data_IF_119045955598
#
_entry.id   IF_119045955598
#
_cell.length_a   1.000
_cell.length_b   1.000
_cell.length_c   1.000
_cell.angle_alpha   90.00
_cell.angle_beta   90.00
_cell.angle_gamma   90.00
#
_symmetry.space_group_name_H-M   'P 1'
#
loop_
_entity.id
_entity.type
_entity.pdbx_description
1 polymer ?
#
# COMPACT_ATOMS: atom_id res chain seq x y z
N UNK A 1 -8.11 -5.30 -19.69
CA UNK A 1 -6.93 -6.26 -20.11
C UNK A 1 -5.90 -5.58 -20.48
N UNK A 2 -4.59 -6.63 -20.62
CA UNK A 2 -3.27 -6.34 -19.94
C UNK A 2 -3.01 -4.91 -20.32
N UNK A 3 -3.02 -4.99 -21.72
CA UNK A 3 -2.54 -3.24 -22.15
C UNK A 3 -3.11 -1.90 -22.09
N UNK A 4 -4.92 -2.00 -21.89
CA UNK A 4 -5.53 -0.73 -21.59
C UNK A 4 -4.65 0.07 -20.30
N UNK A 5 -4.60 1.23 -20.69
CA UNK A 5 -3.96 2.43 -20.26
C UNK A 5 -5.28 3.31 -18.64
N UNK A 6 -4.64 3.07 -17.66
CA UNK A 6 -5.37 3.62 -16.45
C UNK A 6 -4.79 4.64 -15.83
N UNK A 7 -5.87 5.58 -15.77
CA UNK A 7 -5.25 6.35 -14.75
C UNK A 7 -5.11 6.04 -13.32
N UNK A 8 -4.45 6.05 -12.26
CA UNK A 8 -4.00 5.28 -10.82
C UNK A 8 -3.51 6.46 -9.93
N UNK A 9 -4.04 6.54 -9.27
CA UNK A 9 -3.69 7.23 -7.88
C UNK A 9 -2.74 6.51 -6.55
N UNK A 10 -1.88 6.53 -6.37
CA UNK A 10 -0.57 6.54 -5.10
C UNK A 10 -1.02 7.47 -3.93
N UNK A 11 -1.48 6.83 -2.83
CA UNK A 11 -1.59 7.99 -1.56
C UNK A 11 -0.22 7.61 -0.65
N UNK A 12 -0.06 9.00 0.04
CA UNK A 12 1.18 8.73 1.04
C UNK A 12 1.04 9.57 2.54
N UNK A 13 2.05 9.81 3.02
CA UNK A 13 2.34 10.55 4.21
C UNK A 13 2.31 11.33 3.53
N UNK A 14 1.77 13.36 4.27
CA UNK A 14 2.16 14.10 3.91
C UNK A 14 3.55 14.68 3.89
N UNK A 15 4.11 15.08 3.36
CA UNK A 15 5.71 16.12 3.08
C UNK A 15 6.63 14.41 2.11
N UNK A 16 6.11 13.55 2.02
CA UNK A 16 6.99 12.65 1.20
C UNK A 16 6.50 12.53 0.00
N UNK A 17 5.28 13.18 -0.93
CA UNK A 17 4.61 13.02 -2.15
C UNK A 17 6.02 13.24 -3.05
N UNK A 18 6.84 14.31 -3.02
CA UNK A 18 8.18 14.20 -3.83
C UNK A 18 8.90 12.81 -3.90
N UNK A 19 9.16 12.31 -3.33
CA UNK A 19 9.89 10.84 -2.78
C UNK A 19 8.84 10.24 -3.49
N UNK A 20 7.86 9.77 -3.44
CA UNK A 20 6.76 9.15 -4.00
C UNK A 20 6.90 9.21 -5.26
N UNK A 21 6.59 10.50 -6.15
CA UNK A 21 6.72 10.75 -7.41
C UNK A 21 7.96 10.11 -8.02
N UNK A 22 9.08 10.60 -7.86
CA UNK A 22 10.31 10.24 -8.40
C UNK A 22 10.32 8.32 -8.08
N UNK A 23 9.68 7.47 -7.12
CA UNK A 23 9.85 6.08 -7.23
C UNK A 23 9.05 5.39 -8.06
N UNK A 24 7.69 6.35 -8.31
CA UNK A 24 6.96 5.70 -9.20
C UNK A 24 7.61 6.23 -11.10
N UNK A 25 8.06 6.97 -11.34
CA UNK A 25 9.09 7.23 -12.33
C UNK A 25 10.11 6.27 -12.30
N UNK A 26 10.94 5.76 -11.48
CA UNK A 26 11.91 4.58 -11.57
C UNK A 26 11.27 2.97 -11.35
N UNK A 27 9.70 3.48 -11.80
CA UNK A 27 9.07 1.91 -11.80
C UNK A 27 8.78 1.95 -12.99
N UNK A 28 9.40 2.63 -14.21
CA UNK A 28 8.99 2.59 -15.71
C UNK A 28 7.38 3.14 -15.81
N UNK A 29 6.49 4.27 -14.80
CA UNK A 29 5.25 4.79 -14.96
C UNK A 29 5.26 6.41 -15.41
N UNK A 30 4.54 6.43 -16.22
CA UNK A 30 4.34 7.95 -16.61
C UNK A 30 3.49 8.73 -15.55
N UNK A 31 4.18 9.73 -15.14
CA UNK A 31 3.54 10.49 -13.93
C UNK A 31 2.58 11.60 -14.59
N UNK A 32 1.66 11.91 -13.86
CA UNK A 32 0.58 13.50 -14.13
C UNK A 32 0.64 14.46 -13.63
N UNK A 33 0.54 13.65 -12.21
CA UNK A 33 0.33 14.78 -11.07
C UNK A 33 0.67 14.17 -9.54
N UNK A 34 1.49 15.07 -9.41
CA UNK A 34 2.22 15.42 -8.03
C UNK A 34 0.75 15.93 -6.92
N UNK A 35 0.46 15.78 -6.08
CA UNK A 35 -0.92 16.27 -5.02
C UNK A 35 -0.05 16.21 -3.39
N UNK A 36 -1.04 17.25 -2.93
CA UNK A 36 -0.71 17.37 -1.13
C UNK A 36 -0.89 16.07 -0.56
N UNK A 37 -1.52 14.98 -1.17
CA UNK A 37 -2.32 13.37 -0.67
C UNK A 37 -1.88 12.35 -1.61
N UNK A 38 -0.46 12.19 -2.94
CA UNK A 38 0.14 11.17 -3.31
C UNK A 38 0.01 11.74 -4.42
N UNK A 39 0.10 10.92 -5.43
CA UNK A 39 0.82 10.70 -6.98
C UNK A 39 -0.25 10.40 -7.82
N UNK A 40 -0.85 11.05 -9.01
CA UNK A 40 -1.67 10.29 -9.74
C UNK A 40 -0.27 9.63 -11.16
N UNK A 41 -0.47 8.48 -11.54
CA UNK A 41 0.33 8.23 -12.90
C UNK A 41 -0.55 7.06 -13.40
N UNK A 42 -0.25 7.46 -15.20
CA UNK A 42 -0.67 6.28 -15.62
C UNK A 42 -0.07 5.09 -16.25
N UNK A 43 -0.59 4.01 -16.42
CA UNK A 43 -0.09 2.95 -17.00
C UNK A 43 -0.72 1.33 -17.36
N UNK A 44 -0.71 0.47 -17.56
CA UNK A 44 -1.38 -0.47 -17.49
C UNK A 44 -1.47 -1.10 -16.17
N UNK A 45 -2.19 -2.51 -15.87
CA UNK A 45 -2.60 -2.96 -15.03
C UNK A 45 -0.76 -3.53 -14.71
N UNK A 46 -0.12 -4.08 -15.47
CA UNK A 46 1.16 -4.35 -14.67
C UNK A 46 1.69 -2.62 -13.80
N UNK A 47 1.94 -2.04 -14.67
CA UNK A 47 2.34 -0.69 -13.96
C UNK A 47 1.74 -0.58 -12.09
N UNK A 48 0.47 -0.77 -12.02
CA UNK A 48 -0.53 -0.33 -10.78
C UNK A 48 0.29 -1.79 -10.10
N UNK A 49 0.37 -3.27 -10.67
CA UNK A 49 1.01 -4.33 -9.20
C UNK A 49 2.65 -4.07 -9.21
N UNK A 50 3.14 -3.39 -10.58
CA UNK A 50 4.61 -2.93 -9.92
C UNK A 50 4.13 -2.09 -8.71
N UNK A 51 3.42 -0.76 -8.53
CA UNK A 51 3.82 -0.20 -7.54
C UNK A 51 3.17 -0.94 -6.68
N UNK A 52 2.09 -1.75 -6.24
CA UNK A 52 2.18 -2.27 -5.31
C UNK A 52 3.35 -2.91 -4.36
N UNK A 53 3.28 -3.92 -5.76
CA UNK A 53 4.82 -4.73 -5.23
C UNK A 53 6.05 -3.85 -4.28
N UNK A 54 6.71 -2.77 -5.04
CA UNK A 54 7.91 -1.96 -4.80
C UNK A 54 7.86 -1.02 -4.13
N UNK A 55 6.69 -0.39 -4.18
CA UNK A 55 6.36 0.96 -3.57
C UNK A 55 6.43 1.09 -2.16
N UNK A 56 8.22 2.18 -1.77
CA UNK A 56 7.93 1.62 -0.17
C UNK A 56 7.42 2.93 0.78
N UNK A 57 7.32 3.81 -0.17
CA UNK A 57 6.24 5.08 0.37
C UNK A 57 5.02 5.34 0.01
N UNK A 58 4.12 4.14 -0.92
CA UNK A 58 2.99 4.50 -1.22
C UNK A 58 2.01 3.68 -0.24
N UNK A 59 0.86 5.06 0.80
CA UNK A 59 -0.15 3.89 1.83
C UNK A 59 -0.93 2.87 0.97
N UNK A 60 -1.76 3.65 -0.58
CA UNK A 60 -2.83 2.67 -1.30
C UNK A 60 -1.69 2.95 -2.57
N UNK A 61 -2.67 1.94 -3.59
CA UNK A 61 -2.83 2.06 -4.91
C UNK A 61 -4.19 2.15 -5.39
N UNK A 62 -4.74 3.31 -6.26
CA UNK A 62 -5.93 3.35 -6.07
C UNK A 62 -6.25 3.07 -7.70
N UNK A 63 -7.14 2.72 -8.24
CA UNK A 63 -7.98 2.65 -9.41
C UNK A 63 -9.31 3.46 -9.56
N UNK A 64 -9.55 4.84 -9.82
CA UNK A 64 -10.42 5.44 -9.87
C UNK A 64 -11.19 4.66 -10.92
N UNK A 65 -12.55 4.40 -10.44
CA UNK A 65 -14.01 3.93 -11.44
C UNK A 65 -14.88 5.06 -11.58
N UNK A 66 -15.24 5.76 -11.08
CA UNK A 66 -15.72 6.91 -11.64
C UNK A 66 -15.89 8.30 -10.60
N UNK A 67 -16.15 9.42 -11.15
CA UNK A 67 -15.73 10.79 -10.80
C UNK A 67 -17.05 11.55 -11.36
N UNK A 68 -17.71 12.24 -10.18
CA UNK A 68 -19.19 13.05 -10.47
C UNK A 68 -19.27 13.39 -9.22
N UNK A 69 -20.38 14.56 -9.28
CA UNK A 69 -20.77 15.54 -8.24
C UNK A 69 -21.92 14.77 -6.93
N UNK A 70 -21.94 15.21 -6.20
CA UNK A 70 -22.78 14.05 -5.16
C UNK A 70 -22.55 15.58 -4.05
N UNK A 71 -23.72 16.29 -4.04
CA UNK A 71 -23.87 17.12 -3.02
C UNK A 71 -24.84 17.02 -1.19
N UNK A 72 -25.12 15.54 -1.58
CA UNK A 72 -26.32 14.98 -0.39
C UNK A 72 -25.84 13.28 -0.26
N UNK A 73 -25.90 12.79 0.69
CA UNK A 73 -25.32 11.38 0.66
C UNK A 73 -26.25 10.59 -0.06
N UNK A 74 -27.77 10.91 -0.63
CA UNK A 74 -28.72 10.48 -1.74
C UNK A 74 -28.19 10.61 -3.02
N UNK A 75 -28.06 11.81 -3.10
CA UNK A 75 -27.27 11.99 -4.68
C UNK A 75 -25.67 11.13 -4.63
N UNK A 76 -24.99 10.84 -3.52
CA UNK A 76 -23.67 10.21 -3.94
C UNK A 76 -24.12 8.88 -3.64
N UNK A 77 -25.52 8.15 -3.01
CA UNK A 77 -25.80 6.78 -3.42
C UNK A 77 -26.28 6.79 -4.78
N UNK A 78 -27.13 7.57 -5.27
CA UNK A 78 -27.40 7.14 -6.99
C UNK A 78 -26.51 7.34 -7.66
N UNK A 79 -25.95 8.43 -7.57
CA UNK A 79 -24.57 8.17 -8.81
C UNK A 79 -23.45 7.19 -8.49
N UNK A 80 -23.36 6.46 -7.35
CA UNK A 80 -22.49 4.85 -7.18
C UNK A 80 -23.25 4.32 -7.83
N UNK A 81 -24.65 3.89 -7.29
CA UNK A 81 -25.29 2.77 -8.59
C UNK A 81 -25.40 3.02 -10.07
N UNK A 82 -26.05 4.27 -10.44
CA UNK A 82 -25.75 4.47 -12.00
C UNK A 82 -24.11 4.57 -12.57
N UNK A 83 -23.23 5.21 -12.06
CA UNK A 83 -22.23 5.18 -12.61
C UNK A 83 -20.98 4.55 -12.87
N UNK A 84 -21.12 3.45 -11.72
CA UNK A 84 -19.97 2.05 -11.62
C UNK A 84 -20.76 0.63 -11.81
N UNK A 85 -20.22 -0.04 -12.80
CA UNK A 85 -20.78 -1.70 -13.24
C UNK A 85 -20.08 -2.53 -12.25
N UNK A 86 -20.72 -2.49 -11.13
CA UNK A 86 -19.90 -3.27 -10.06
C UNK A 86 -20.18 -4.90 -10.26
N UNK A 87 -20.84 -5.15 -11.18
CA UNK A 87 -20.60 -6.59 -12.04
C UNK A 87 -19.41 -7.11 -12.93
N UNK A 88 -18.78 -5.80 -13.02
CA UNK A 88 -17.50 -5.71 -14.21
C UNK A 88 -16.29 -6.05 -12.83
N UNK A 89 -16.70 -5.68 -11.90
CA UNK A 89 -15.42 -5.60 -10.61
C UNK A 89 -15.65 -7.14 -9.86
N UNK A 90 -17.10 -7.28 -9.65
CA UNK A 90 -17.44 -8.32 -8.31
C UNK A 90 -18.37 -9.01 -8.04
N UNK A 91 -18.37 -10.11 -7.71
CA UNK A 91 -19.59 -10.87 -7.87
C UNK A 91 -20.43 -10.77 -6.37
N UNK A 92 -21.61 -11.08 -5.99
CA UNK A 92 -22.29 -10.80 -4.65
C UNK A 92 -21.21 -11.70 -3.86
N UNK A 93 -20.60 -12.58 -3.87
CA UNK A 93 -19.91 -13.36 -3.53
C UNK A 93 -18.84 -13.34 -2.15
N UNK A 94 -18.35 -11.77 -3.06
CA UNK A 94 -16.98 -11.14 -2.55
C UNK A 94 -17.43 -10.12 -0.86
N UNK A 95 -16.91 -10.42 0.05
CA UNK A 95 -17.01 -9.52 1.45
C UNK A 95 -16.40 -7.62 0.90
N UNK A 96 -17.40 -6.74 1.14
CA UNK A 96 -16.73 -5.62 0.80
C UNK A 96 -16.54 -4.71 2.11
N UNK A 97 -15.75 -3.63 1.92
CA UNK A 97 -15.12 -2.35 2.88
C UNK A 97 -15.21 -1.11 2.18
N UNK A 98 -16.38 -0.26 2.77
CA UNK A 98 -16.00 1.10 2.01
C UNK A 98 -15.36 1.80 2.64
N UNK A 99 -14.16 2.89 2.94
CA UNK A 99 -13.19 3.79 3.13
C UNK A 99 -13.64 4.86 2.31
N UNK A 100 -14.25 6.33 3.39
CA UNK A 100 -14.46 7.12 3.06
C UNK A 100 -13.55 8.32 3.49
N UNK A 101 -13.13 9.50 2.71
CA UNK A 101 -12.37 10.49 3.02
C UNK A 101 -12.74 11.60 2.39
N UNK A 102 -12.86 12.71 3.11
CA UNK A 102 -13.55 14.28 2.63
C UNK A 102 -12.73 15.34 3.06
N UNK A 103 -12.53 16.40 2.48
CA UNK A 103 -11.62 17.48 2.81
C UNK A 103 -12.32 18.60 3.83
N UNK A 104 -11.60 19.20 4.54
CA UNK A 104 -12.08 19.30 6.16
C UNK A 104 -13.28 20.61 5.91
N UNK A 105 -13.88 21.18 4.60
CA UNK A 105 -14.22 21.64 4.94
C UNK A 105 -15.54 21.13 3.99
N UNK A 106 -15.98 19.70 3.39
CA UNK A 106 -16.94 18.93 3.35
C UNK A 106 -18.02 18.65 4.96
N UNK A 107 -18.96 18.82 4.12
CA UNK A 107 -20.25 18.69 5.33
C UNK A 107 -20.91 17.33 5.24
N UNK A 108 -20.32 16.66 4.78
CA UNK A 108 -20.93 14.48 5.10
C UNK A 108 -20.35 14.41 6.30
N UNK A 109 -20.96 13.62 6.97
CA UNK A 109 -20.47 12.59 8.13
C UNK A 109 -20.02 11.71 7.54
N UNK A 110 -18.45 11.34 7.39
CA UNK A 110 -17.75 10.54 6.63
C UNK A 110 -18.12 8.99 6.56
N UNK A 111 -18.63 8.74 7.78
CA UNK A 111 -19.21 7.42 8.52
C UNK A 111 -20.59 6.88 7.65
N UNK A 112 -21.27 7.82 7.62
CA UNK A 112 -22.58 7.87 6.99
C UNK A 112 -22.50 8.23 5.45
N UNK A 113 -21.74 8.71 5.12
CA UNK A 113 -21.23 8.62 3.77
C UNK A 113 -20.70 7.27 2.92
N UNK A 114 -19.60 6.53 3.74
CA UNK A 114 -19.72 5.65 3.43
C UNK A 114 -20.66 4.17 3.50
N UNK A 115 -21.80 4.09 5.03
CA UNK A 115 -22.35 3.69 4.52
C UNK A 115 -23.60 3.16 3.48
N UNK A 116 -23.62 4.54 2.90
CA UNK A 116 -24.62 5.15 1.98
C UNK A 116 -23.81 4.50 0.56
N UNK A 117 -23.29 4.52 0.11
CA UNK A 117 -21.99 4.16 -0.61
C UNK A 117 -21.70 2.62 -0.57
N UNK A 118 -21.81 1.86 0.80
CA UNK A 118 -22.12 0.23 0.63
C UNK A 118 -23.06 -0.09 0.21
N UNK A 119 -24.64 0.37 0.91
CA UNK A 119 -26.25 0.34 0.42
C UNK A 119 -26.23 0.23 -1.10
N UNK A 120 -25.61 1.44 -1.93
CA UNK A 120 -25.77 1.31 -3.18
C UNK A 120 -24.88 0.18 -3.84
N UNK A 121 -23.83 -0.26 -3.16
CA UNK A 121 -22.95 -1.64 -4.11
C UNK A 121 -24.21 -2.54 -4.21
N UNK A 122 -24.35 -2.80 -2.67
CA UNK A 122 -25.24 -3.80 -2.08
C UNK A 122 -26.43 -4.23 -3.22
N UNK A 123 -27.54 -3.07 -3.21
CA UNK A 123 -28.59 -3.23 -3.51
C UNK A 123 -28.76 -2.67 -5.60
N UNK A 124 -27.84 -2.62 -5.68
CA UNK A 124 -27.61 -2.72 -6.76
C UNK A 124 -26.95 -4.32 -7.26
N UNK A 125 -26.57 -4.75 -6.76
CA UNK A 125 -26.38 -6.54 -7.10
C UNK A 125 -27.55 -7.23 -6.53
N UNK A 126 -28.44 -6.84 -5.83
CA UNK A 126 -29.74 -7.47 -5.29
C UNK A 126 -30.60 -7.00 -6.26
N UNK A 127 -30.94 -6.02 -6.58
CA UNK A 127 -32.03 -5.94 -7.65
C UNK A 127 -31.38 -6.56 -9.43
N UNK A 128 -30.22 -7.00 -9.52
CA UNK A 128 -30.18 -7.31 -10.45
C UNK A 128 -29.68 -9.16 -10.57
N UNK A 129 -29.49 -9.70 -9.20
CA UNK A 129 -29.42 -10.56 -8.66
C UNK A 129 -30.08 -11.72 -7.76
N UNK A 130 -30.73 -11.32 -7.11
CA UNK A 130 -31.38 -11.37 -6.07
C UNK A 130 -30.28 -11.40 -4.32
N UNK A 131 -29.35 -11.39 -5.25
CA UNK A 131 -27.88 -11.70 -4.04
C UNK A 131 -27.56 -10.27 -3.58
N UNK A 132 -26.99 -10.31 -1.78
CA UNK A 132 -25.94 -9.09 -1.57
C UNK A 132 -24.83 -9.72 -1.63
N UNK A 133 -23.34 -8.82 -1.28
CA UNK A 133 -22.50 -8.71 -0.79
C UNK A 133 -22.63 -8.71 0.48
N UNK A 134 -21.78 -9.60 1.38
CA UNK A 134 -21.82 -9.00 2.98
C UNK A 134 -20.68 -8.23 2.91
N UNK A 135 -20.60 -7.68 4.39
CA UNK A 135 -19.28 -6.54 4.38
C UNK A 135 -18.28 -7.06 5.36
N UNK A 136 -17.42 -6.66 5.55
CA UNK A 136 -16.00 -7.32 6.19
C UNK A 136 -15.37 -6.05 6.45
N UNK A 137 -15.07 -5.16 6.96
CA UNK A 137 -14.36 -3.95 7.28
C UNK A 137 -13.22 -4.26 7.87
N UNK A 138 -12.28 -5.39 8.66
CA UNK A 138 -11.19 -5.99 8.71
C UNK A 138 -10.45 -6.51 7.20
N UNK A 139 -11.34 -7.92 7.10
CA UNK A 139 -10.76 -8.36 5.94
C UNK A 139 -11.80 -8.45 4.61
N UNK A 140 -11.57 -7.11 3.90
CA UNK A 140 -12.23 -7.26 2.42
C UNK A 140 -12.05 -7.74 1.39
N UNK A 141 -12.60 -8.81 0.40
CA UNK A 141 -12.23 -9.42 -0.53
C UNK A 141 -11.68 -7.93 -1.47
N UNK A 142 -13.54 -7.05 -1.55
CA UNK A 142 -12.91 -5.38 -2.01
C UNK A 142 -12.78 -4.58 -1.53
N UNK A 143 -11.92 -3.78 -1.34
CA UNK A 143 -12.12 -2.50 -1.00
C UNK A 143 -12.45 -1.44 -1.43
N UNK A 144 -13.36 -0.23 -1.00
CA UNK A 144 -13.82 0.62 -1.92
C UNK A 144 -13.10 2.11 -1.63
N UNK A 145 -12.19 3.02 -2.55
CA UNK A 145 -12.38 4.30 -1.38
C UNK A 145 -13.09 5.29 -2.06
N UNK A 146 -13.31 6.30 -1.26
CA UNK A 146 -14.69 7.21 -1.76
C UNK A 146 -13.28 8.65 -1.23
N UNK A 147 -12.94 9.30 -2.12
CA UNK A 147 -12.42 10.61 -1.80
C UNK A 147 -13.30 11.93 -2.02
N UNK A 148 -13.69 12.69 -1.41
CA UNK A 148 -14.60 13.91 -1.64
C UNK A 148 -13.78 14.71 -1.10
N UNK A 149 -13.95 15.63 -2.21
CA UNK A 149 -13.34 17.29 -2.17
C UNK A 149 -14.13 18.17 -2.89
N UNK A 150 -15.01 19.03 -1.78
CA UNK A 150 -16.19 19.90 -1.78
C UNK A 150 -17.02 18.95 -2.23
N UNK A 151 -17.71 18.91 -3.34
CA UNK A 151 -18.80 18.10 -3.93
C UNK A 151 -18.54 17.07 -5.03
N UNK A 152 -17.34 16.91 -5.07
CA UNK A 152 -16.95 16.02 -6.41
C UNK A 152 -16.57 14.78 -5.49
N UNK A 153 -17.16 14.16 -5.62
CA UNK A 153 -16.81 12.54 -5.24
C UNK A 153 -15.89 11.55 -6.22
N UNK A 154 -14.61 11.12 -5.83
CA UNK A 154 -13.67 10.10 -6.51
C UNK A 154 -14.49 8.89 -5.90
N UNK A 155 -14.80 8.15 -6.50
CA UNK A 155 -14.80 6.27 -5.96
C UNK A 155 -14.17 5.43 -6.87
N UNK A 156 -13.36 4.86 -6.36
CA UNK A 156 -11.68 4.05 -6.61
C UNK A 156 -12.16 2.47 -6.13
N UNK A 157 -10.92 1.61 -6.64
CA UNK A 157 -10.70 0.06 -5.86
C UNK A 157 -9.58 0.63 -5.60
N UNK A 158 -9.25 -0.15 -4.42
CA UNK A 158 -8.24 -0.10 -3.28
C UNK A 158 -7.29 -1.48 -4.12
N UNK A 159 -6.33 -1.19 -4.93
CA UNK A 159 -5.28 -2.50 -5.42
C UNK A 159 -4.49 -2.69 -3.95
N UNK A 160 -3.95 -2.15 -3.55
CA UNK A 160 -3.03 -2.65 -2.12
C UNK A 160 -4.19 -3.23 -1.17
N UNK A 161 -5.35 -2.89 -0.62
CA UNK A 161 -6.24 -3.64 0.26
C UNK A 161 -5.58 -3.55 1.32
N UNK A 162 -5.12 -4.08 2.66
CA UNK A 162 -4.49 -3.23 3.48
C UNK A 162 -3.33 -2.19 3.10
N UNK A 163 -3.19 -1.42 4.30
CA UNK A 163 -1.78 -0.07 3.71
C UNK A 163 -1.03 -0.77 3.80
N UNK A 164 0.22 -0.30 2.35
CA UNK A 164 1.06 -0.98 2.02
C UNK A 164 2.37 -0.73 2.56
N UNK A 165 2.18 0.34 4.19
CA UNK A 165 3.17 0.28 5.06
C UNK A 165 3.14 -0.81 5.87
N UNK A 166 2.27 -1.86 5.80
CA UNK A 166 1.96 -3.10 6.90
C UNK A 166 3.21 -4.12 5.79
N UNK A 167 4.12 -4.49 5.87
CA UNK A 167 5.25 -5.33 5.05
C UNK A 167 4.80 -7.04 5.64
N UNK A 168 3.89 -7.06 6.38
CA UNK A 168 3.87 -8.29 7.11
C UNK A 168 4.71 -9.15 7.95
N UNK A 169 5.71 -7.97 8.17
CA UNK A 169 6.95 -8.29 8.98
C UNK A 169 6.38 -8.65 10.67
N UNK A 170 5.75 -7.21 10.73
CA UNK A 170 5.41 -6.97 11.73
C UNK A 170 4.27 -7.64 12.43
N UNK A 171 4.27 -8.40 13.73
CA UNK A 171 3.08 -8.85 14.64
C UNK A 171 2.58 -7.68 15.34
N UNK A 172 3.00 -7.00 16.04
CA UNK A 172 3.00 -6.35 17.60
C UNK A 172 3.12 -4.95 17.08
N UNK A 173 2.14 -4.27 17.68
CA UNK A 173 2.48 -2.39 17.56
C UNK A 173 3.28 -2.25 18.61
N UNK A 174 4.30 -2.24 19.04
CA UNK A 174 4.86 -1.90 20.60
C UNK A 174 4.57 -0.04 20.78
N UNK A 175 4.68 0.05 21.48
CA UNK A 175 4.75 1.84 22.16
C UNK A 175 5.40 2.83 20.74
N UNK A 176 4.33 2.92 19.72
CA UNK A 176 4.37 4.22 18.77
C UNK A 176 5.67 4.07 17.74
N UNK A 177 5.80 2.55 17.38
CA UNK A 177 6.57 2.37 16.29
C UNK A 177 6.62 2.97 14.88
N UNK A 178 7.73 3.47 14.61
CA UNK A 178 7.90 4.19 12.87
C UNK A 178 6.98 3.37 11.97
N UNK A 179 6.15 4.28 11.17
CA UNK A 179 5.88 3.02 10.18
C UNK A 179 6.69 3.47 9.15
N UNK A 180 6.52 1.95 8.51
CA UNK A 180 7.72 1.33 7.23
C UNK A 180 8.19 2.59 6.52
N UNK A 181 7.08 3.00 6.17
CA UNK A 181 6.95 3.94 4.91
C UNK A 181 7.69 5.04 5.11
N UNK A 182 7.65 5.30 6.12
CA UNK A 182 8.37 6.96 7.01
C UNK A 182 9.76 6.33 7.34
N UNK A 183 9.98 5.29 7.67
CA UNK A 183 11.54 4.62 7.95
C UNK A 183 12.15 4.62 5.89
N UNK A 184 11.30 3.97 5.63
CA UNK A 184 11.93 4.36 4.20
C UNK A 184 12.30 5.43 3.44
N UNK A 185 11.12 6.32 3.68
CA UNK A 185 11.31 8.00 3.60
C UNK A 185 12.71 9.17 4.03
N UNK A 186 13.12 8.49 5.14
CA UNK A 186 14.12 9.09 5.48
C UNK A 186 15.50 8.11 5.10
N UNK A 187 15.53 6.95 5.04
CA UNK A 187 16.75 6.11 4.05
C UNK A 187 17.28 7.15 3.12
N UNK A 188 15.54 7.10 2.11
CA UNK A 188 16.06 7.99 0.80
C UNK A 188 16.14 9.08 0.71
N UNK A 189 15.81 10.26 1.36
CA UNK A 189 16.36 11.32 2.40
C UNK A 189 18.23 11.50 2.69
N UNK A 190 18.71 10.42 3.44
CA UNK A 190 20.04 10.03 3.71
C UNK A 190 20.52 9.43 2.83
N UNK A 191 20.25 9.07 1.30
CA UNK A 191 20.71 8.83 0.31
C UNK A 191 20.88 7.31 0.68
N UNK A 192 20.33 6.88 1.53
CA UNK A 192 20.87 5.16 1.61
C UNK A 192 21.36 4.58 0.55
N UNK A 193 19.77 4.39 0.01
CA UNK A 193 20.43 3.40 -1.36
C UNK A 193 21.95 3.72 -2.26
N UNK A 194 22.16 4.79 -2.07
CA UNK A 194 23.65 5.26 -2.96
C UNK A 194 24.75 4.90 -1.98
N UNK A 195 24.23 4.50 -0.72
CA UNK A 195 25.71 4.34 0.23
C UNK A 195 25.58 2.74 0.23
N UNK A 196 24.55 2.35 0.62
CA UNK A 196 24.50 0.51 0.46
C UNK A 196 24.82 0.30 -0.98
N UNK A 197 24.87 0.58 -2.29
CA UNK A 197 25.73 0.23 -3.21
C UNK A 197 27.38 0.60 -3.15
N UNK A 198 28.26 1.21 -2.61
CA UNK A 198 29.43 1.41 -1.91
C UNK A 198 29.35 0.45 -0.73
N UNK A 199 28.82 -0.54 -0.26
CA UNK A 199 29.01 -1.27 0.79
C UNK A 199 29.02 -0.54 1.83
N UNK A 200 28.66 0.61 2.47
CA UNK A 200 28.69 1.40 3.71
C UNK A 200 27.85 0.36 4.06
N UNK A 201 27.85 0.37 5.45
CA UNK A 201 27.09 0.33 7.07
C UNK A 201 26.09 1.19 7.48
N UNK A 202 25.12 0.51 7.96
CA UNK A 202 23.98 1.09 8.65
C UNK A 202 23.62 1.08 10.21
N UNK A 203 23.84 2.07 10.67
CA UNK A 203 23.85 1.51 12.27
C UNK A 203 23.05 2.43 12.95
N UNK A 204 22.08 1.97 13.77
CA UNK A 204 20.66 2.39 14.27
C UNK A 204 20.82 2.20 15.85
N UNK A 205 21.34 3.38 16.23
CA UNK A 205 22.06 3.28 18.13
C UNK A 205 20.74 3.43 18.74
N UNK A 206 19.29 3.48 18.04
CA UNK A 206 18.14 3.26 19.31
C UNK A 206 17.08 2.54 18.42
N UNK A 207 17.14 1.76 17.76
CA UNK A 207 17.08 0.83 16.76
C UNK A 207 15.74 0.74 17.44
N UNK A 208 14.51 0.79 18.48
CA UNK A 208 13.82 -0.34 18.91
C UNK A 208 13.29 -1.24 17.98
N UNK A 209 12.23 -1.58 17.35
CA UNK A 209 11.69 -3.01 16.65
C UNK A 209 12.43 -3.20 15.76
N UNK A 210 13.45 -2.89 15.39
CA UNK A 210 14.24 -2.66 14.23
C UNK A 210 13.96 -2.08 12.91
N UNK A 211 13.16 -1.28 12.87
CA UNK A 211 11.79 -0.89 11.25
C UNK A 211 12.89 0.07 10.22
N UNK A 212 13.54 0.97 10.85
CA UNK A 212 14.76 1.61 10.33
C UNK A 212 15.58 0.27 9.73
N UNK A 213 16.64 -0.45 10.03
CA UNK A 213 17.46 -1.31 9.65
C UNK A 213 16.72 -2.32 8.58
N UNK A 214 15.56 -2.86 9.03
CA UNK A 214 14.85 -3.58 7.96
C UNK A 214 14.54 -3.23 6.39
N UNK A 215 13.76 -1.79 6.59
CA UNK A 215 13.75 -1.19 5.32
C UNK A 215 15.10 -0.40 4.86
N UNK A 216 15.89 -0.41 5.34
CA UNK A 216 17.64 -0.25 5.50
C UNK A 216 18.13 -1.07 4.37
N UNK A 217 17.62 -2.82 5.12
CA UNK A 217 18.34 -3.92 4.39
C UNK A 217 17.22 -4.39 3.07
N UNK A 218 16.18 -3.75 2.84
CA UNK A 218 15.25 -4.41 1.82
C UNK A 218 15.60 -3.14 0.70
N UNK A 219 16.28 -2.16 1.15
CA UNK A 219 16.79 -1.29 0.26
C UNK A 219 18.17 -1.69 -0.32
N UNK A 220 19.08 -2.43 0.46
CA UNK A 220 20.47 -2.83 -0.05
C UNK A 220 20.18 -4.06 -0.93
N UNK A 221 19.37 -5.03 -0.19
CA UNK A 221 19.12 -6.39 -0.99
C UNK A 221 18.41 -6.53 -2.42
N UNK A 222 17.64 -5.25 -2.37
CA UNK A 222 16.69 -4.98 -3.95
C UNK A 222 15.45 -5.81 -3.45
N UNK A 223 15.36 -5.68 -2.12
CA UNK A 223 14.02 -6.85 -1.96
C UNK A 223 13.03 -5.70 -2.13
N UNK A 224 11.45 -6.41 -2.76
CA UNK A 224 10.10 -5.44 -2.97
C UNK A 224 9.60 -5.65 -1.47
N UNK A 225 9.19 -4.30 -1.40
CA UNK A 225 8.41 -4.65 0.36
C UNK A 225 6.99 -6.03 0.59
N UNK A 226 6.63 -5.41 -0.42
CA UNK A 226 4.91 -6.63 -1.06
C UNK A 226 5.69 -7.84 -1.00
N UNK A 227 6.50 -8.52 -0.90
CA UNK A 227 6.95 -9.64 -1.41
C UNK A 227 6.45 -10.49 -0.56
N UNK A 228 6.51 -10.19 0.93
CA UNK A 228 5.99 -11.08 2.18
C UNK A 228 4.52 -10.88 2.21
N UNK A 229 3.95 -9.62 2.04
CA UNK A 229 2.54 -9.69 1.91
C UNK A 229 1.54 -10.97 0.76
N UNK A 230 0.52 -11.91 1.72
CA UNK A 230 -0.12 -12.93 1.61
C UNK A 230 -1.49 -12.35 0.62
N UNK A 231 -1.87 -11.23 0.50
CA UNK A 231 -2.75 -10.89 -0.24
C UNK A 231 -2.67 -9.13 -0.70
N UNK A 232 -3.26 -8.53 -1.71
CA UNK A 232 -3.39 -7.41 -2.17
C UNK A 232 -5.28 -7.26 -2.20
N UNK A 233 -5.37 -6.17 -2.60
CA UNK A 233 -6.95 -5.66 -2.59
C UNK A 233 -7.58 -5.93 -4.10
N UNK A 234 -6.44 -6.28 -5.33
CA UNK A 234 -7.14 -6.65 -6.24
C UNK A 234 -7.25 -8.65 -6.26
N UNK A 235 -6.70 -8.87 -5.39
CA UNK A 235 -6.51 -10.65 -5.11
C UNK A 235 -7.71 -11.40 -5.63
N UNK A 236 -9.00 -10.89 -5.31
CA UNK A 236 -10.34 -11.26 -5.84
C UNK A 236 -11.27 -10.44 -6.58
N UNK A 237 -10.61 -9.59 -7.25
CA UNK A 237 -11.01 -8.53 -8.42
C UNK A 237 -11.22 -9.27 -9.23
N UNK A 238 -12.25 -9.31 -10.18
CA UNK A 238 -12.92 -10.32 -11.22
C UNK A 238 -11.70 -9.71 -12.37
N UNK A 239 -11.59 -8.36 -12.70
CA UNK A 239 -10.34 -8.13 -13.63
C UNK A 239 -9.11 -8.15 -13.25
N UNK A 240 -8.72 -8.88 -11.95
CA UNK A 240 -7.19 -9.27 -11.43
C UNK A 240 -6.55 -10.62 -13.23
N UNK A 241 -4.87 -10.07 -13.09
CA UNK A 241 -4.18 -10.88 -13.76
C UNK A 241 -3.60 -11.97 -12.94
N UNK A 242 -4.14 -13.33 -12.87
CA UNK A 242 -3.22 -13.65 -11.76
C UNK A 242 -2.31 -14.63 -12.40
N UNK A 243 -1.69 -14.53 -13.41
CA UNK A 243 -0.26 -15.12 -14.26
C UNK A 243 0.61 -13.90 -14.44
N UNK A 244 0.06 -12.67 -14.63
CA UNK A 244 0.73 -11.07 -14.68
C UNK A 244 1.78 -11.18 -13.45
N UNK A 245 0.50 -11.40 -12.23
CA UNK A 245 1.11 -10.95 -10.83
C UNK A 245 2.30 -11.90 -10.37
N UNK A 246 2.32 -13.55 -10.55
CA UNK A 246 3.01 -14.30 -10.33
C UNK A 246 4.02 -14.22 -11.30
N UNK A 247 4.29 -13.75 -12.76
CA UNK A 247 5.32 -13.00 -13.08
C UNK A 247 6.47 -12.58 -12.51
N UNK A 248 5.91 -10.89 -11.82
CA UNK A 248 6.50 -10.17 -10.96
C UNK A 248 6.39 -10.42 -9.65
N UNK A 249 6.32 -11.51 -8.93
CA UNK A 249 6.41 -12.16 -7.86
C UNK A 249 7.87 -12.68 -8.08
N UNK A 250 8.03 -13.93 -8.93
CA UNK A 250 9.19 -14.54 -9.16
C UNK A 250 10.13 -13.31 -9.66
N UNK A 251 10.18 -12.55 -10.72
CA UNK A 251 11.03 -11.54 -10.75
C UNK A 251 11.80 -10.41 -9.50
N UNK A 252 10.52 -10.44 -8.52
CA UNK A 252 10.94 -9.91 -7.12
C UNK A 252 11.65 -10.79 -6.54
N UNK A 253 11.45 -12.24 -6.33
CA UNK A 253 12.33 -13.00 -5.63
C UNK A 253 13.78 -13.47 -6.18
N UNK A 254 13.80 -13.23 -7.36
CA UNK A 254 15.45 -13.48 -8.29
C UNK A 254 16.12 -12.39 -8.24
N UNK A 255 15.30 -10.87 -7.78
CA UNK A 255 16.07 -9.66 -7.95
C UNK A 255 16.48 -9.86 -6.29
N UNK A 256 15.43 -10.34 -5.17
CA UNK A 256 16.06 -10.53 -4.03
C UNK A 256 17.38 -11.50 -3.07
N UNK A 257 16.87 -12.56 -4.18
CA UNK A 257 17.93 -13.73 -4.28
C UNK A 257 19.48 -13.33 -4.41
N UNK A 258 19.56 -12.48 -5.70
CA UNK A 258 20.88 -11.82 -6.68
C UNK A 258 21.24 -11.03 -5.68
N UNK A 259 20.49 -9.83 -4.58
CA UNK A 259 20.25 -8.75 -3.57
C UNK A 259 21.00 -9.64 -2.33
N UNK A 260 20.55 -10.09 -1.69
CA UNK A 260 21.35 -11.61 -0.48
C UNK A 260 22.78 -11.61 -1.00
N UNK A 261 23.26 -12.24 -2.35
CA UNK A 261 24.72 -12.70 -2.30
C UNK A 261 25.47 -11.14 -2.41
N UNK A 262 25.11 -10.40 -2.87
CA UNK A 262 26.02 -9.28 -2.99
C UNK A 262 25.95 -8.78 -2.03
N UNK A 263 25.28 -8.43 -0.91
CA UNK A 263 25.51 -7.46 0.40
C UNK A 263 26.40 -8.40 1.27
N UNK A 264 27.31 -7.69 1.67
CA UNK A 264 27.92 -8.15 3.16
C UNK A 264 27.29 -7.78 3.94
N UNK A 265 27.56 -8.20 5.48
CA UNK A 265 27.09 -8.03 6.72
C UNK A 265 26.95 -6.55 6.76
N UNK A 266 26.35 -5.55 7.48
CA UNK A 266 26.32 -4.15 7.36
C UNK A 266 25.27 -3.26 8.23
N UNK A 267 24.65 -4.28 8.91
CA UNK A 267 23.14 -3.79 9.12
C UNK A 267 23.41 -3.74 11.23
N UNK A 268 23.81 -3.00 11.94
CA UNK A 268 23.84 -2.52 13.43
C UNK A 268 22.46 -2.23 13.67
N UNK A 269 21.84 -2.47 15.11
CA UNK A 269 20.87 -1.93 15.89
C UNK A 269 21.11 -2.62 17.35
N UNK A 270 20.69 -1.26 17.90
CA UNK A 270 21.12 -1.15 19.67
C UNK A 270 20.14 -0.60 20.01
N UNK A 271 19.77 -1.08 21.12
CA UNK A 271 18.56 -0.77 22.21
C UNK A 271 19.04 -1.13 23.84
N UNK A 272 18.21 -0.21 24.39
CA UNK A 272 18.26 -0.76 26.01
C UNK A 272 17.28 -1.72 26.49
N UNK A 273 16.33 -1.54 25.73
CA UNK A 273 15.07 -2.59 25.94
C UNK A 273 15.66 -3.88 25.10
N UNK A 274 15.35 -4.75 26.12
CA UNK A 274 15.77 -6.56 25.96
C UNK A 274 14.58 -6.88 25.54
N UNK A 275 13.48 -6.70 25.52
CA UNK A 275 12.28 -7.13 24.90
C UNK A 275 12.23 -6.65 23.22
N UNK A 276 12.16 -5.22 23.61
CA UNK A 276 12.24 -4.74 21.96
C UNK A 276 13.01 -5.10 21.48
N UNK A 277 14.81 -5.42 21.53
CA UNK A 277 15.66 -6.32 20.85
C UNK A 277 14.74 -7.68 20.59
N UNK A 278 14.53 -8.50 21.12
CA UNK A 278 13.96 -9.56 20.66
C UNK A 278 12.83 -9.63 19.82
N UNK A 279 11.80 -8.52 19.46
CA UNK A 279 11.15 -8.15 18.68
C UNK A 279 11.43 -7.68 17.34
N UNK A 280 12.48 -6.95 17.66
CA UNK A 280 13.48 -6.60 16.03
C UNK A 280 13.84 -7.89 15.57
N UNK A 281 14.47 -8.77 16.38
CA UNK A 281 14.98 -9.89 15.85
C UNK A 281 13.92 -11.16 15.02
N UNK A 282 12.82 -10.96 15.73
CA UNK A 282 11.62 -11.75 15.30
C UNK A 282 11.01 -10.81 14.07
N UNK A 283 11.10 -9.68 13.92
CA UNK A 283 10.62 -8.80 12.90
C UNK A 283 11.90 -9.49 11.56
N UNK A 284 13.02 -9.18 12.06
CA UNK A 284 14.02 -9.71 10.85
C UNK A 284 13.75 -11.14 10.30
N UNK A 285 13.66 -12.25 11.13
CA UNK A 285 13.55 -13.43 10.62
C UNK A 285 12.23 -13.60 10.30
N UNK A 286 11.41 -13.16 10.07
CA UNK A 286 9.70 -12.56 9.33
C UNK A 286 9.75 -12.00 8.34
N UNK A 287 10.82 -11.14 8.12
CA UNK A 287 11.25 -10.54 6.94
C UNK A 287 12.02 -11.36 5.75
N UNK A 288 12.72 -12.40 6.65
CA UNK A 288 13.28 -12.89 5.40
C UNK A 288 14.78 -12.51 5.74
N UNK A 289 15.42 -11.83 6.41
CA UNK A 289 16.60 -11.15 6.84
C UNK A 289 17.46 -11.22 8.01
N UNK A 290 17.13 -12.30 8.63
CA UNK A 290 17.69 -12.29 10.38
C UNK A 290 19.29 -12.24 10.64
N UNK A 291 19.38 -13.32 9.45
CA UNK A 291 21.15 -13.69 9.39
C UNK A 291 21.66 -11.99 9.06
N UNK A 292 21.18 -11.29 8.26
CA UNK A 292 22.18 -9.97 7.94
C UNK A 292 21.79 -8.57 8.37
N UNK A 293 20.65 -8.76 10.24
CA UNK A 293 20.86 -7.63 10.93
C UNK A 293 21.31 -8.09 12.17
N UNK A 294 22.52 -7.66 12.62
CA UNK A 294 23.33 -7.87 14.20
C UNK A 294 22.14 -6.82 14.80
N UNK A 295 21.06 -7.49 15.83
CA UNK A 295 20.89 -6.58 16.81
C UNK A 295 21.21 -6.57 18.34
N UNK A 296 21.59 -5.75 19.36
CA UNK A 296 21.84 -6.16 20.47
C UNK A 296 21.80 -5.33 21.68
N UNK A 297 21.42 -5.61 22.55
CA UNK A 297 21.25 -4.86 24.26
C UNK A 297 22.23 -4.26 24.17
N UNK A 298 22.05 -2.76 24.33
CA UNK A 298 23.60 -1.70 24.55
C UNK A 298 22.58 -0.33 24.87
N UNK A 299 23.18 0.29 25.86
CA UNK A 299 23.07 1.94 26.09
C UNK A 299 24.27 2.29 24.66
N UNK A 300 23.56 3.70 24.20
CA UNK A 300 24.36 4.49 23.36
C UNK A 300 25.50 4.78 24.00
#
# INVERSE_FOLDING_TARGET
>A
MPNKHHTFFATCPKGIEALLYREILSLDNSVLKQTRSGVSFKGTLQSAYKVCLWSRLANRVLLPLARFEAETPDRLYRMVVERIKWEEHMSPEEKIAVDFTADHRNTFHSHYAALRVKDAVADRFRERTGNRPSVNTENPDIRINVHMKKDLAQVSLDLGGESLHRRSYRTEGGVAPLKENLAAALLLRAHWPQLARKGAPLVDPLCGSGTLLIEGAFMAMDRAPGLSRKSFGFSKWKQHDPALWQRLLKEAEARFEKGMQKVSLGFFGFDRDTKIIAQARSNAVRAGIGDMVSFRVQDI
#
